data_IF_020467427203
#
_entry.id   IF_020467427203
#
_cell.length_a   1.000
_cell.length_b   1.000
_cell.length_c   1.000
_cell.angle_alpha   90.00
_cell.angle_beta   90.00
_cell.angle_gamma   90.00
#
_symmetry.space_group_name_H-M   'P 1'
#
loop_
_entity.id
_entity.type
_entity.pdbx_description
1 polymer ?
#
# COMPACT_ATOMS: atom_id res chain seq x y z
N UNK A 1 -14.30 2.32 26.52
CA UNK A 1 -13.78 3.03 25.10
C UNK A 1 -12.80 2.29 24.81
N UNK A 2 -13.11 1.39 23.14
CA UNK A 2 -11.68 0.64 22.85
C UNK A 2 -11.07 0.61 21.93
N UNK A 3 -10.11 1.45 21.86
CA UNK A 3 -9.16 1.75 20.76
C UNK A 3 -8.27 0.25 20.03
N UNK A 4 -9.51 0.18 19.25
CA UNK A 4 -8.39 -1.12 18.06
C UNK A 4 -7.87 -0.57 16.89
N UNK A 5 -6.61 -0.38 16.68
CA UNK A 5 -6.30 -0.44 16.04
C UNK A 5 -4.46 -1.06 15.92
N UNK A 6 -4.05 -2.18 16.33
CA UNK A 6 -2.94 -2.29 15.83
C UNK A 6 -2.03 -3.69 15.63
N UNK A 7 -1.63 -4.00 14.48
CA UNK A 7 -0.46 -5.10 14.52
C UNK A 7 0.32 -5.32 15.49
N UNK A 8 0.24 -4.88 16.79
CA UNK A 8 1.05 -5.55 17.82
C UNK A 8 0.15 -6.51 19.66
N UNK A 9 1.72 -7.27 19.33
CA UNK A 9 1.46 -8.15 20.43
C UNK A 9 1.71 -7.33 21.48
N UNK A 10 0.08 -6.80 22.15
CA UNK A 10 0.14 -6.64 23.47
C UNK A 10 -0.84 -6.06 23.77
N UNK A 11 -2.27 -6.13 23.77
CA UNK A 11 -3.17 -5.34 24.77
C UNK A 11 -3.57 -5.74 26.19
N UNK A 12 -3.30 -4.69 27.10
CA UNK A 12 -3.57 -4.48 28.43
C UNK A 12 -5.20 -4.14 28.41
N UNK A 13 -5.91 -5.06 28.58
CA UNK A 13 -7.52 -4.53 29.19
C UNK A 13 -7.74 -4.07 30.35
N UNK A 14 -8.31 -3.09 30.95
CA UNK A 14 -8.36 -2.75 32.38
C UNK A 14 -9.49 -2.52 32.44
N UNK A 15 -10.75 -2.65 32.86
CA UNK A 15 -12.50 -2.92 33.26
C UNK A 15 -12.88 -2.21 34.46
N UNK A 16 -13.41 -1.30 34.46
CA UNK A 16 -13.98 -0.16 35.99
C UNK A 16 -15.72 -0.47 35.90
N UNK A 17 -16.50 -0.93 36.56
CA UNK A 17 -17.56 -0.45 36.86
C UNK A 17 -18.37 0.97 37.01
N UNK A 18 -17.46 1.86 37.27
CA UNK A 18 -17.06 3.38 36.93
C UNK A 18 -17.75 3.69 35.60
N UNK A 19 -18.50 4.26 35.38
CA UNK A 19 -18.50 5.42 33.93
C UNK A 19 -17.12 6.25 33.92
N UNK A 20 -16.04 6.45 34.49
CA UNK A 20 -14.85 7.86 34.72
C UNK A 20 -14.65 6.90 35.95
N UNK A 21 -13.02 6.20 35.71
CA UNK A 21 -12.35 5.45 36.82
C UNK A 21 -10.90 5.92 36.66
N UNK A 22 -9.83 6.14 37.47
CA UNK A 22 -8.49 6.29 37.06
C UNK A 22 -8.28 4.96 37.45
N UNK A 23 -6.81 4.54 36.91
CA UNK A 23 -6.56 3.64 36.15
C UNK A 23 -6.08 2.22 37.95
N UNK A 24 -6.23 3.22 38.48
CA UNK A 24 -6.15 2.40 39.81
C UNK A 24 -6.96 1.72 40.71
N UNK A 25 -8.39 2.01 40.24
CA UNK A 25 -9.44 2.08 40.32
C UNK A 25 -10.09 0.79 39.57
N UNK A 26 -9.44 0.30 38.23
CA UNK A 26 -9.50 -0.23 37.24
C UNK A 26 -8.79 -1.57 37.17
N UNK A 27 -9.67 -2.87 36.80
CA UNK A 27 -9.14 -4.51 37.27
C UNK A 27 -8.49 -4.80 36.00
N UNK A 28 -7.57 -5.32 35.75
CA UNK A 28 -6.83 -5.83 35.13
C UNK A 28 -7.75 -7.32 34.31
N UNK A 29 -8.17 -7.38 33.51
CA UNK A 29 -9.04 -8.64 32.66
C UNK A 29 -8.29 -9.49 31.55
N UNK A 30 -7.67 -8.71 30.88
CA UNK A 30 -6.76 -9.20 29.98
C UNK A 30 -5.41 -8.75 30.23
N UNK A 31 -4.34 -9.64 30.25
CA UNK A 31 -2.82 -9.31 30.76
C UNK A 31 -2.07 -9.67 29.31
N UNK A 32 -1.54 -9.56 28.76
CA UNK A 32 -1.04 -10.50 27.99
C UNK A 32 -0.20 -10.86 27.51
N UNK A 33 0.41 -11.62 28.88
CA UNK A 33 1.84 -12.14 29.01
C UNK A 33 1.78 -13.61 29.29
N UNK A 34 2.49 -14.44 28.98
CA UNK A 34 4.18 -14.60 29.12
C UNK A 34 4.99 -15.07 28.14
N UNK A 35 5.12 -14.27 27.11
CA UNK A 35 6.86 -14.56 26.97
C UNK A 35 7.24 -13.17 26.50
N UNK A 36 7.93 -12.10 26.98
CA UNK A 36 7.88 -11.23 26.35
C UNK A 36 9.66 -11.63 25.22
N UNK A 37 8.64 -12.62 24.07
CA UNK A 37 9.94 -12.51 23.13
C UNK A 37 10.78 -10.86 23.38
N UNK A 38 12.08 -10.98 23.49
CA UNK A 38 12.78 -10.63 23.66
C UNK A 38 12.67 -8.77 22.32
N UNK A 39 12.73 -7.55 22.61
CA UNK A 39 12.58 -6.60 21.87
C UNK A 39 12.92 -7.61 20.22
N UNK A 40 14.10 -7.74 19.87
CA UNK A 40 14.35 -8.44 19.05
C UNK A 40 13.67 -9.15 18.18
N UNK A 41 13.06 -10.61 19.00
CA UNK A 41 12.13 -11.46 18.60
C UNK A 41 11.39 -10.78 18.25
N UNK A 42 10.20 -9.72 18.84
CA UNK A 42 8.86 -9.28 18.49
C UNK A 42 8.98 -8.42 17.57
N UNK A 43 10.01 -7.44 17.06
CA UNK A 43 10.68 -7.03 15.65
C UNK A 43 10.41 -8.36 14.48
N UNK A 44 11.62 -8.77 14.72
CA UNK A 44 11.61 -10.39 13.88
C UNK A 44 10.40 -10.38 13.38
N UNK A 45 8.99 -11.24 14.25
CA UNK A 45 7.53 -11.48 14.11
C UNK A 45 6.94 -10.83 13.31
N UNK A 46 7.40 -8.96 13.82
CA UNK A 46 6.48 -7.99 12.96
C UNK A 46 7.15 -7.90 11.72
N UNK A 47 8.67 -7.98 11.49
CA UNK A 47 9.04 -8.14 9.72
C UNK A 47 8.45 -9.14 9.13
N UNK A 48 8.57 -10.43 9.89
CA UNK A 48 7.81 -11.37 9.14
C UNK A 48 6.50 -11.49 8.92
N UNK A 49 5.91 -11.13 9.38
CA UNK A 49 4.03 -10.82 8.95
C UNK A 49 4.18 -9.93 8.39
N UNK A 50 4.67 -8.43 8.75
CA UNK A 50 4.87 -7.85 7.21
C UNK A 50 5.63 -8.14 6.05
N UNK A 51 6.48 -8.71 6.01
CA UNK A 51 6.53 -9.15 4.69
C UNK A 51 5.68 -10.44 3.67
N UNK A 52 5.22 -10.90 4.98
CA UNK A 52 3.68 -11.57 4.12
C UNK A 52 2.71 -10.84 3.81
N UNK A 53 2.30 -9.77 4.68
CA UNK A 53 1.27 -8.77 3.69
C UNK A 53 1.97 -8.74 2.57
N UNK A 54 3.33 -8.15 2.58
CA UNK A 54 3.86 -7.58 1.56
C UNK A 54 3.57 -8.38 0.18
N UNK A 55 4.15 -9.21 0.31
CA UNK A 55 4.40 -10.44 -0.67
C UNK A 55 2.57 -10.63 -1.14
N UNK A 56 1.31 -10.61 -0.38
CA UNK A 56 0.29 -10.82 -0.84
C UNK A 56 0.12 -9.21 -1.50
N UNK A 57 0.35 -8.24 -1.36
CA UNK A 57 0.16 -6.78 -2.10
C UNK A 57 0.93 -7.05 -3.69
N UNK A 58 1.89 -7.47 -3.45
CA UNK A 58 2.66 -7.25 -4.63
C UNK A 58 2.09 -8.83 -5.55
N UNK A 59 1.47 -9.60 -5.09
CA UNK A 59 1.08 -10.46 -6.01
C UNK A 59 -0.03 -9.90 -6.57
N UNK A 60 -1.02 -9.27 -5.71
CA UNK A 60 -1.92 -8.38 -6.24
C UNK A 60 -2.10 -7.65 -7.42
N UNK A 61 -1.01 -6.61 -7.16
CA UNK A 61 -0.32 -5.54 -8.42
C UNK A 61 0.25 -6.51 -9.37
N UNK A 62 0.99 -7.76 -9.08
CA UNK A 62 1.84 -8.01 -10.47
C UNK A 62 0.62 -9.31 -11.22
N UNK A 63 -0.51 -9.45 -11.10
CA UNK A 63 -1.50 -10.80 -11.38
C UNK A 63 -0.87 -11.95 -11.06
N UNK A 64 -0.08 -12.46 -9.99
CA UNK A 64 1.13 -13.14 -9.85
C UNK A 64 1.99 -14.06 -10.52
N UNK A 65 2.71 -12.23 -10.99
CA UNK A 65 4.52 -12.85 -11.82
C UNK A 65 5.11 -13.52 -10.79
N UNK A 66 5.34 -14.54 -10.84
CA UNK A 66 6.36 -15.58 -10.25
C UNK A 66 7.78 -14.88 -9.57
N UNK A 67 8.07 -14.76 -10.69
CA UNK A 67 9.42 -13.77 -10.86
C UNK A 67 9.47 -12.75 -9.95
N UNK A 68 8.93 -11.95 -9.67
CA UNK A 68 8.34 -10.89 -8.67
C UNK A 68 8.29 -11.45 -7.29
N UNK A 69 7.21 -11.90 -7.08
CA UNK A 69 7.03 -12.93 -5.60
C UNK A 69 8.61 -13.72 -5.46
N UNK A 70 9.36 -14.41 -6.36
CA UNK A 70 10.48 -14.81 -5.61
C UNK A 70 11.63 -14.38 -5.40
N UNK A 71 11.98 -13.23 -6.17
CA UNK A 71 12.83 -12.30 -5.99
C UNK A 71 12.45 -11.34 -4.92
N UNK A 72 10.95 -10.98 -4.30
CA UNK A 72 10.59 -10.43 -3.41
C UNK A 72 10.60 -10.95 -1.89
N UNK A 73 10.30 -12.33 -2.33
CA UNK A 73 10.44 -12.75 -1.42
C UNK A 73 12.12 -13.44 -0.59
N UNK A 74 12.99 -13.59 -1.47
CA UNK A 74 14.23 -13.99 -1.00
C UNK A 74 14.80 -12.27 -0.66
N UNK A 75 14.32 -10.91 -0.85
CA UNK A 75 14.71 -9.76 -0.33
C UNK A 75 13.92 -9.84 0.87
N UNK A 76 13.03 -9.84 1.18
CA UNK A 76 12.25 -8.88 2.25
C UNK A 76 12.26 -9.50 3.50
N UNK A 77 13.08 -11.16 4.08
CA UNK A 77 12.88 -11.72 4.99
C UNK A 77 14.63 -11.28 5.31
N UNK A 78 15.09 -11.18 4.73
CA UNK A 78 16.38 -10.74 5.10
C UNK A 78 16.70 -9.32 5.80
N UNK A 79 15.57 -8.37 5.62
CA UNK A 79 14.94 -7.01 6.17
C UNK A 79 14.34 -7.15 7.47
N UNK A 80 15.14 -5.94 8.18
CA UNK A 80 14.77 -6.01 9.91
C UNK A 80 13.28 -5.35 10.12
N UNK A 81 12.78 -4.89 9.17
CA UNK A 81 11.74 -3.62 9.32
C UNK A 81 10.82 -3.77 8.22
N UNK A 82 9.37 -3.41 8.96
CA UNK A 82 8.40 -3.00 7.71
C UNK A 82 8.75 -2.01 6.49
N UNK A 83 9.47 -1.13 6.91
CA UNK A 83 9.64 0.03 6.11
C UNK A 83 10.72 -0.28 4.69
N UNK A 84 12.38 -0.97 5.41
CA UNK A 84 12.98 -1.45 4.85
C UNK A 84 12.27 -2.52 3.50
N UNK A 85 11.52 -3.49 4.44
CA UNK A 85 10.61 -4.02 3.57
C UNK A 85 9.53 -3.32 2.15
N UNK A 86 9.07 -2.47 2.51
CA UNK A 86 8.04 -1.78 2.03
C UNK A 86 8.86 -0.89 0.40
N UNK A 87 10.05 -0.20 1.02
CA UNK A 87 11.16 0.11 0.06
C UNK A 87 11.71 -0.71 -1.04
N UNK A 88 11.75 -1.92 -0.02
CA UNK A 88 12.73 -2.96 -1.20
C UNK A 88 11.32 -3.19 -2.13
N UNK A 89 9.99 -3.60 -2.13
CA UNK A 89 9.11 -4.07 -2.86
C UNK A 89 8.29 -2.90 -4.11
N UNK A 90 8.62 -1.31 -3.19
CA UNK A 90 8.46 -0.23 -4.18
C UNK A 90 9.26 0.02 -5.02
N UNK A 91 10.71 -0.06 -4.71
CA UNK A 91 11.78 -0.27 -5.75
C UNK A 91 11.67 -1.16 -7.19
N UNK A 92 11.50 -2.89 -6.60
CA UNK A 92 11.55 -3.97 -7.21
C UNK A 92 10.76 -3.67 -8.41
N UNK A 93 8.87 -3.26 -7.80
CA UNK A 93 7.59 -2.92 -8.55
C UNK A 93 8.06 -2.02 -9.65
N UNK A 94 9.03 -0.55 -9.15
CA UNK A 94 9.10 0.58 -10.25
C UNK A 94 10.52 0.23 -11.45
N UNK A 95 11.35 -0.98 -10.89
CA UNK A 95 12.49 -1.56 -11.64
C UNK A 95 11.34 -2.40 -12.63
N UNK A 96 10.63 -3.33 -12.29
CA UNK A 96 9.34 -4.02 -13.68
C UNK A 96 8.29 -3.51 -13.91
N UNK A 97 8.74 -2.01 -13.40
CA UNK A 97 7.38 -0.97 -14.53
C UNK A 97 5.92 -1.26 -13.99
N UNK A 98 5.64 -2.04 -12.80
CA UNK A 98 4.87 -2.12 -12.11
C UNK A 98 3.92 -0.75 -11.67
N UNK A 99 4.82 -0.32 -11.47
CA UNK A 99 4.85 1.39 -11.08
C UNK A 99 5.03 2.28 -11.44
N UNK A 100 4.01 3.07 -11.64
CA UNK A 100 5.03 4.60 -12.24
C UNK A 100 4.83 5.39 -11.06
N UNK A 101 6.27 5.94 -10.53
CA UNK A 101 6.94 7.20 -9.97
C UNK A 101 6.32 8.45 -10.28
N UNK A 102 5.27 9.53 -10.18
CA UNK A 102 4.93 10.37 -10.13
C UNK A 102 5.39 11.73 -8.89
N UNK A 103 5.73 13.11 -9.44
CA UNK A 103 5.22 13.96 -8.61
C UNK A 103 4.62 15.30 -8.61
N UNK A 104 4.38 15.56 -8.27
CA UNK A 104 3.74 17.50 -8.81
C UNK A 104 4.70 18.44 -9.54
N UNK A 105 6.03 17.64 -10.49
CA UNK A 105 6.82 18.71 -10.76
C UNK A 105 6.74 17.61 -12.42
N UNK A 106 5.58 16.66 -12.47
CA UNK A 106 5.80 16.47 -13.77
C UNK A 106 5.33 16.96 -14.85
N UNK A 107 5.66 16.96 -15.54
CA UNK A 107 5.40 17.36 -17.27
C UNK A 107 4.31 16.32 -18.07
N UNK A 108 3.35 16.79 -18.13
CA UNK A 108 2.14 16.12 -18.91
C UNK A 108 2.85 15.19 -20.07
N UNK A 109 3.43 15.44 -20.83
CA UNK A 109 4.11 14.06 -21.80
C UNK A 109 5.40 13.16 -21.16
N UNK A 110 5.46 13.45 -19.27
CA UNK A 110 6.36 12.51 -19.19
C UNK A 110 5.46 11.63 -18.53
N UNK A 111 4.19 12.43 -18.38
CA UNK A 111 3.56 11.37 -16.86
C UNK A 111 2.77 10.03 -17.81
N UNK A 112 2.04 10.95 -19.48
CA UNK A 112 1.23 9.75 -20.21
C UNK A 112 2.73 9.18 -20.78
N UNK A 113 3.67 8.97 -20.87
CA UNK A 113 4.47 7.81 -21.82
C UNK A 113 4.95 7.34 -20.88
N UNK A 114 5.55 7.65 -19.51
CA UNK A 114 5.86 6.80 -18.50
C UNK A 114 5.07 6.08 -18.00
N UNK A 115 3.56 6.20 -18.15
CA UNK A 115 2.42 5.53 -17.27
C UNK A 115 1.70 4.67 -18.53
N UNK A 116 1.77 4.88 -19.91
CA UNK A 116 1.72 4.16 -20.81
C UNK A 116 2.50 2.71 -21.09
N UNK A 117 3.54 3.05 -20.63
CA UNK A 117 4.88 1.84 -20.57
C UNK A 117 5.06 1.18 -19.70
N UNK A 118 4.08 1.02 -18.35
CA UNK A 118 3.43 0.22 -17.35
C UNK A 118 3.05 -1.36 -18.15
N UNK A 119 3.35 -2.33 -16.86
CA UNK A 119 2.95 -3.59 -17.44
C UNK A 119 1.67 -3.84 -17.47
N UNK A 120 1.00 -2.89 -16.04
CA UNK A 120 -0.39 -3.18 -15.89
C UNK A 120 -1.43 -2.77 -16.87
N UNK A 121 -1.11 -1.39 -17.46
CA UNK A 121 -1.68 -0.83 -19.14
C UNK A 121 -1.29 -1.73 -19.93
N UNK A 122 -0.31 -2.05 -20.30
CA UNK A 122 0.59 -3.16 -21.47
C UNK A 122 -0.58 -4.21 -21.61
N UNK A 123 -0.12 -5.18 -20.50
CA UNK A 123 -1.16 -6.37 -20.53
C UNK A 123 -1.95 -6.40 -20.56
N UNK A 124 -2.96 -5.23 -20.23
CA UNK A 124 -4.20 -5.38 -20.02
C UNK A 124 -5.19 -4.43 -21.38
N UNK A 125 -4.22 -3.66 -22.25
CA UNK A 125 -4.49 -3.20 -23.60
C UNK A 125 -5.09 -1.93 -22.83
N UNK A 126 -4.92 -1.62 -22.23
CA UNK A 126 -5.88 -0.19 -21.43
C UNK A 126 -5.04 1.11 -22.45
N UNK A 127 -5.71 2.10 -22.98
CA UNK A 127 -6.06 3.34 -23.53
C UNK A 127 -5.26 4.29 -22.90
N UNK A 128 -4.19 4.79 -23.31
CA UNK A 128 -3.79 5.91 -22.66
C UNK A 128 -3.69 6.95 -23.94
N UNK A 129 -4.83 7.40 -24.13
CA UNK A 129 -5.00 8.89 -25.04
C UNK A 129 -4.46 10.05 -24.42
N UNK A 130 -2.92 10.24 -24.66
CA UNK A 130 -2.39 11.92 -24.13
C UNK A 130 -3.06 12.85 -24.79
N UNK A 131 -3.95 13.11 -26.11
CA UNK A 131 -4.55 13.94 -26.69
C UNK A 131 -5.32 14.49 -25.50
N UNK A 132 -6.23 13.71 -25.16
CA UNK A 132 -7.56 13.56 -24.24
C UNK A 132 -7.05 14.79 -22.70
N UNK A 133 -5.54 14.47 -22.40
CA UNK A 133 -5.28 15.33 -21.04
C UNK A 133 -5.05 16.79 -21.40
N UNK A 134 -5.89 17.23 -20.33
CA UNK A 134 -5.85 18.98 -20.04
C UNK A 134 -4.00 19.43 -20.24
N UNK A 135 -3.48 20.33 -20.93
CA UNK A 135 -1.96 20.72 -20.79
C UNK A 135 -2.17 21.93 -19.37
N UNK A 136 -2.95 22.39 -19.02
CA UNK A 136 -3.51 23.55 -18.04
C UNK A 136 -3.61 22.67 -16.91
N UNK A 137 -4.38 21.17 -17.24
CA UNK A 137 -4.54 20.27 -15.95
C UNK A 137 -3.57 20.20 -15.17
N UNK A 138 -3.79 19.57 -13.61
CA UNK A 138 -2.55 18.67 -13.08
C UNK A 138 -2.47 17.36 -13.24
N UNK A 139 -2.14 17.04 -12.29
CA UNK A 139 -1.68 15.23 -12.14
C UNK A 139 -2.64 14.58 -11.83
N UNK A 140 -3.97 15.56 -10.98
CA UNK A 140 -5.01 14.28 -10.59
C UNK A 140 -5.91 14.80 -11.69
N UNK A 141 -5.86 15.93 -12.57
CA UNK A 141 -6.62 15.95 -13.98
C UNK A 141 -6.30 14.78 -14.82
N UNK A 142 -4.91 14.39 -15.35
CA UNK A 142 -5.33 13.63 -15.88
C UNK A 142 -5.31 12.40 -15.45
N UNK A 143 -5.01 12.01 -14.27
CA UNK A 143 -5.46 10.33 -13.70
C UNK A 143 -7.09 10.21 -13.71
N UNK A 144 -7.94 11.45 -13.95
CA UNK A 144 -9.57 11.44 -13.86
C UNK A 144 -9.93 10.59 -15.35
N UNK A 145 -9.11 11.59 -16.46
CA UNK A 145 -9.11 11.28 -17.45
C UNK A 145 -8.73 10.05 -18.22
N UNK A 146 -7.66 9.36 -17.19
CA UNK A 146 -6.95 7.81 -17.49
C UNK A 146 -8.50 7.22 -17.13
N UNK A 147 -9.21 7.33 -15.50
CA UNK A 147 -10.27 6.64 -15.11
C UNK A 147 -11.65 6.73 -16.41
N UNK A 148 -11.81 7.77 -16.89
CA UNK A 148 -12.87 7.62 -17.59
C UNK A 148 -12.48 7.07 -19.19
N UNK A 149 -11.62 7.24 -19.87
CA UNK A 149 -10.67 5.84 -20.71
C UNK A 149 -11.32 4.83 -20.25
N UNK A 150 -11.47 4.07 -18.93
CA UNK A 150 -11.18 2.78 -18.53
C UNK A 150 -12.33 2.80 -18.16
N UNK A 151 -13.11 3.55 -17.66
CA UNK A 151 -14.36 3.10 -17.10
C UNK A 151 -15.55 1.72 -17.40
N UNK A 152 -14.86 1.01 -19.10
CA UNK A 152 -16.24 -0.07 -19.63
C UNK A 152 -15.01 -1.16 -19.36
N UNK A 153 -13.32 -0.68 -18.70
CA UNK A 153 -13.12 -2.39 -18.64
C UNK A 153 -12.40 -2.45 -17.32
N UNK A 154 -13.13 -2.39 -16.38
CA UNK A 154 -12.80 -2.58 -15.08
C UNK A 154 -11.80 -2.69 -14.05
N UNK A 155 -11.14 -1.46 -14.76
CA UNK A 155 -9.02 -1.11 -14.07
C UNK A 155 -10.01 0.32 -13.98
N UNK A 156 -8.98 0.72 -12.98
CA UNK A 156 -9.26 2.35 -12.33
C UNK A 156 -7.86 2.64 -12.10
N UNK A 157 -7.05 3.97 -11.66
CA UNK A 157 -6.12 4.36 -10.90
C UNK A 157 -6.14 4.51 -9.64
N UNK A 158 -5.04 4.04 -9.19
CA UNK A 158 -4.41 3.72 -7.59
C UNK A 158 -3.22 4.20 -7.68
N UNK A 159 -3.17 4.77 -6.18
CA UNK A 159 -2.15 5.74 -5.73
C UNK A 159 -1.57 5.26 -4.18
N UNK A 160 -0.37 5.43 -3.82
CA UNK A 160 0.60 5.64 -2.68
C UNK A 160 1.43 6.12 -2.40
N UNK A 161 1.69 7.10 -1.30
CA UNK A 161 2.45 7.56 -1.00
C UNK A 161 3.89 7.16 -0.41
N UNK A 162 4.48 7.54 -1.13
CA UNK A 162 6.56 6.91 -0.80
C UNK A 162 6.90 7.27 0.16
N UNK A 163 6.83 8.67 0.76
CA UNK A 163 7.37 9.37 1.69
C UNK A 163 6.92 10.66 1.95
N UNK A 164 6.45 11.82 1.44
CA UNK A 164 5.76 12.58 1.51
C UNK A 164 4.72 12.85 0.69
N UNK A 165 3.84 14.19 0.88
CA UNK A 165 2.64 14.19 -0.19
C UNK A 165 2.70 14.43 -1.55
N UNK A 166 4.11 14.98 -2.08
CA UNK A 166 4.76 15.43 -3.02
C UNK A 166 5.02 14.52 -4.02
N UNK A 167 5.75 13.01 -3.37
CA UNK A 167 6.15 11.50 -4.08
C UNK A 167 5.25 10.16 -3.83
N UNK A 168 4.62 9.78 -5.04
CA UNK A 168 3.68 9.18 -5.43
C UNK A 168 3.92 8.08 -6.23
N UNK A 169 3.46 7.28 -6.18
CA UNK A 169 3.36 5.75 -7.20
C UNK A 169 1.91 5.69 -7.35
N UNK A 170 1.88 5.45 -8.98
CA UNK A 170 0.54 5.40 -9.21
C UNK A 170 0.79 3.54 -10.04
N UNK A 171 -0.19 3.23 -10.23
CA UNK A 171 -0.82 1.89 -10.61
C UNK A 171 -2.31 1.71 -11.34
N UNK A 172 -2.55 1.04 -12.54
CA UNK A 172 -3.31 0.57 -12.87
C UNK A 172 -4.02 -0.68 -12.20
N UNK A 173 -5.47 -0.83 -11.80
CA UNK A 173 -5.64 -2.19 -10.98
C UNK A 173 -6.78 -2.32 -10.99
N UNK A 174 -7.37 -3.37 -10.59
CA UNK A 174 -8.49 -3.63 -11.04
C UNK A 174 -9.84 -3.76 -10.24
N UNK A 175 -10.52 -2.90 -10.06
CA UNK A 175 -11.83 -1.75 -9.31
C UNK A 175 -11.79 -2.97 -8.44
N UNK A 176 -12.45 -4.38 -8.75
CA UNK A 176 -12.98 -5.34 -7.73
C UNK A 176 -11.51 -5.77 -6.42
N UNK A 177 -10.09 -5.25 -6.88
CA UNK A 177 -9.58 -5.56 -5.78
C UNK A 177 -8.57 -4.41 -4.71
N UNK A 178 -9.78 -3.44 -5.03
CA UNK A 178 -9.69 -2.48 -3.98
C UNK A 178 -9.62 -2.48 -2.53
N UNK A 179 -10.55 -3.01 -2.03
CA UNK A 179 -11.08 -3.34 -0.81
C UNK A 179 -9.63 -4.08 -0.16
N UNK A 180 -9.60 -5.39 -0.78
CA UNK A 180 -8.33 -5.89 -0.79
C UNK A 180 -7.07 -4.94 -0.64
N UNK A 181 -6.56 -4.42 -1.30
CA UNK A 181 -5.50 -4.15 -1.57
C UNK A 181 -5.36 -2.91 -0.22
N UNK A 182 -6.23 -2.21 -0.20
CA UNK A 182 -6.38 -1.04 0.69
C UNK A 182 -6.40 -1.91 2.10
N UNK A 183 -6.98 -2.94 2.72
CA UNK A 183 -7.08 -3.48 4.08
C UNK A 183 -5.45 -4.23 4.40
N UNK A 184 -4.76 -5.22 3.29
CA UNK A 184 -3.86 -5.10 3.70
C UNK A 184 -2.53 -4.49 3.46
N UNK A 185 -3.11 -2.91 2.86
CA UNK A 185 -2.07 -1.70 3.14
C UNK A 185 -2.05 -1.42 4.26
N UNK A 186 -3.21 -1.40 4.72
CA UNK A 186 -3.62 -0.98 6.32
C UNK A 186 -2.81 -1.89 7.39
N UNK A 187 -2.70 -3.21 7.31
CA UNK A 187 -2.03 -4.01 7.99
C UNK A 187 -0.34 -3.61 8.00
N UNK A 188 0.15 -2.61 7.34
CA UNK A 188 1.48 -2.58 7.33
C UNK A 188 2.09 -0.79 7.65
N UNK A 189 0.58 -0.06 8.11
CA UNK A 189 0.74 0.91 8.03
C UNK A 189 0.86 1.94 6.50
N UNK A 190 1.15 1.14 5.28
CA UNK A 190 0.86 1.87 3.83
C UNK A 190 -0.89 2.24 3.58
N UNK A 191 -0.82 3.49 2.87
CA UNK A 191 -2.46 4.06 2.68
C UNK A 191 -2.12 3.51 1.00
N UNK A 192 -2.96 2.67 0.48
CA UNK A 192 -3.53 2.77 -0.88
C UNK A 192 -4.79 2.57 -1.14
N UNK A 193 -5.25 3.61 -2.03
CA UNK A 193 -6.62 4.68 -1.99
C UNK A 193 -6.69 4.39 -3.87
N UNK A 194 -7.88 4.61 -4.33
CA UNK A 194 -8.30 5.26 -5.48
C UNK A 194 -7.79 6.72 -5.75
N UNK A 195 -7.35 7.20 -7.20
CA UNK A 195 -6.76 8.43 -6.88
C UNK A 195 -8.10 9.24 -6.90
N UNK A 196 -9.49 8.82 -7.58
CA UNK A 196 -10.35 9.90 -7.70
C UNK A 196 -10.79 10.05 -5.86
N UNK A 197 -10.66 9.24 -5.00
CA UNK A 197 -10.52 9.76 -3.74
C UNK A 197 -9.39 10.71 -2.58
N UNK A 198 -8.91 10.90 -3.78
CA UNK A 198 -7.44 11.98 -3.06
C UNK A 198 -7.77 13.36 -3.35
#
# INVERSE_FOLDING_TARGET
MVYCNDLTGTVKIYISDKDAADLEDCTLVYDGSENPSDEKTRMTNRAKKAGNVILKIAALLTENDSSVADTLAAELFTLSDTNAQWQSCVRLLTERHYLCYCNSNFKLNDFGDLFAETVGVKANGLCVDKAAFDVEGDFYDWCDTLDEQWKDTGFCMAIFNAEDDDNNFIFAYRAELLADLTDLAKEIGVRIMAVAEY
#
